data_IF_890737125381
#
_entry.id   IF_890737125381
#
_cell.length_a   1.000
_cell.length_b   1.000
_cell.length_c   1.000
_cell.angle_alpha   90.00
_cell.angle_beta   90.00
_cell.angle_gamma   90.00
#
_symmetry.space_group_name_H-M   'P 1'
#
loop_
_entity.id
_entity.type
_entity.pdbx_description
1 polymer ?
#
# COMPACT_ATOMS: atom_id res chain seq x y z
N UNK A 1 -15.00 3.00 11.11
CA UNK A 1 -14.67 3.60 11.96
C UNK A 1 -13.55 4.39 10.91
N UNK A 2 -13.51 5.62 11.60
CA UNK A 2 -11.95 6.81 11.05
C UNK A 2 -10.74 6.15 11.50
N UNK A 3 -10.02 5.71 10.21
CA UNK A 3 -8.59 5.25 10.77
C UNK A 3 -7.82 6.98 10.85
N UNK A 4 -7.39 7.36 12.52
CA UNK A 4 -7.40 8.27 12.54
C UNK A 4 -5.45 8.74 12.63
N UNK A 5 -4.78 7.79 12.01
CA UNK A 5 -3.27 7.68 11.95
C UNK A 5 -3.00 8.06 10.40
N UNK A 6 -3.98 8.01 9.63
CA UNK A 6 -3.89 8.26 7.88
C UNK A 6 -3.33 9.87 7.79
N UNK A 7 -2.22 9.82 7.13
CA UNK A 7 -1.96 11.50 6.73
C UNK A 7 -2.88 12.17 5.63
N UNK A 8 -3.25 13.03 5.87
CA UNK A 8 -4.12 13.93 4.77
C UNK A 8 -4.14 13.68 3.42
N UNK A 9 -4.78 13.03 3.00
CA UNK A 9 -4.64 13.17 1.36
C UNK A 9 -4.51 14.19 0.45
N UNK A 10 -3.52 14.87 -0.14
CA UNK A 10 -3.35 15.09 -1.04
C UNK A 10 -4.54 16.24 -1.76
N UNK A 11 -4.73 17.40 -2.08
CA UNK A 11 -6.15 17.83 -2.56
C UNK A 11 -5.72 17.43 -3.78
N UNK A 12 -7.37 16.77 -4.27
CA UNK A 12 -7.87 16.28 -5.34
C UNK A 12 -7.35 14.80 -5.82
N UNK A 13 -6.64 14.03 -4.68
CA UNK A 13 -6.31 12.81 -4.62
C UNK A 13 -7.32 11.77 -5.08
N UNK A 14 -7.71 10.82 -5.68
CA UNK A 14 -8.66 10.07 -6.02
C UNK A 14 -8.85 9.26 -4.50
N UNK A 15 -10.24 8.99 -4.37
CA UNK A 15 -10.83 8.58 -3.24
C UNK A 15 -11.09 6.83 -3.70
N UNK A 16 -10.95 5.85 -2.43
CA UNK A 16 -10.64 4.79 -2.51
C UNK A 16 -11.95 3.86 -1.19
N UNK A 17 -12.77 3.75 -1.78
CA UNK A 17 -14.19 3.20 -0.08
C UNK A 17 -12.79 2.06 0.09
N UNK A 18 -12.61 1.93 1.26
CA UNK A 18 -11.69 0.47 1.95
C UNK A 18 -12.26 0.34 3.17
N UNK A 19 -13.09 -1.39 2.78
CA UNK A 19 -13.79 -2.39 3.89
C UNK A 19 -12.57 -3.10 4.38
N UNK A 20 -13.30 -3.39 5.72
CA UNK A 20 -12.42 -4.75 6.05
C UNK A 20 -13.33 -5.27 7.12
N UNK A 21 -13.49 -6.47 7.00
CA UNK A 21 -14.23 -7.43 7.88
C UNK A 21 -13.62 -9.00 8.82
N UNK A 22 -14.08 -9.32 9.60
CA UNK A 22 -13.65 -10.00 10.49
C UNK A 22 -14.48 -11.74 9.16
N UNK A 23 -13.60 -12.51 9.01
CA UNK A 23 -14.28 -13.59 8.09
C UNK A 23 -12.49 -14.57 7.79
N UNK A 24 -12.61 -15.71 8.14
CA UNK A 24 -11.72 -16.54 7.36
C UNK A 24 -12.18 -16.91 6.31
N UNK A 25 -11.09 -16.97 5.16
CA UNK A 25 -11.65 -17.28 4.09
C UNK A 25 -11.23 -18.95 4.10
N UNK A 26 -12.46 -19.45 3.46
CA UNK A 26 -12.68 -20.84 3.74
C UNK A 26 -11.97 -21.91 2.22
N UNK A 27 -11.28 -20.78 1.13
CA UNK A 27 -10.51 -21.58 0.20
C UNK A 27 -9.39 -20.33 0.00
N UNK A 28 -8.36 -20.90 -0.61
CA UNK A 28 -7.60 -20.41 -1.42
C UNK A 28 -8.19 -20.29 -2.94
N UNK A 29 -7.88 -18.90 -3.22
CA UNK A 29 -8.58 -18.40 -4.82
C UNK A 29 -7.26 -17.71 -4.91
N UNK A 30 -7.14 -17.34 -6.70
CA UNK A 30 -6.79 -15.99 -6.99
C UNK A 30 -7.33 -15.75 -8.75
N UNK A 31 -8.26 -14.82 -8.35
CA UNK A 31 -8.83 -13.99 -9.41
C UNK A 31 -8.57 -12.97 -9.94
N UNK A 32 -7.80 -12.77 -11.52
CA UNK A 32 -7.45 -11.56 -11.49
C UNK A 32 -8.10 -11.30 -13.02
N UNK A 33 -8.88 -10.28 -13.24
CA UNK A 33 -9.45 -9.82 -14.07
C UNK A 33 -9.93 -8.32 -14.52
N UNK A 34 -9.75 -7.93 -15.28
CA UNK A 34 -9.72 -6.31 -15.84
C UNK A 34 -10.52 -5.44 -14.73
N UNK A 35 -11.38 -5.90 -13.94
CA UNK A 35 -12.03 -4.66 -13.55
C UNK A 35 -12.41 -4.82 -11.74
N UNK A 36 -11.91 -6.68 -11.49
CA UNK A 36 -11.87 -6.83 -9.89
C UNK A 36 -10.42 -7.94 -9.81
N UNK A 37 -9.74 -7.68 -8.83
CA UNK A 37 -8.82 -8.42 -8.11
C UNK A 37 -9.12 -9.11 -6.62
N UNK A 38 -9.27 -10.79 -6.86
CA UNK A 38 -9.88 -11.39 -5.76
C UNK A 38 -8.40 -12.39 -5.52
N UNK A 39 -8.03 -12.47 -4.23
CA UNK A 39 -7.22 -12.88 -4.07
C UNK A 39 -7.32 -13.22 -2.35
N UNK A 40 -7.88 -14.74 -2.01
CA UNK A 40 -7.38 -15.59 -0.76
C UNK A 40 -6.65 -16.28 -0.29
N UNK A 41 -6.02 -16.26 0.88
CA UNK A 41 -5.30 -17.75 1.67
C UNK A 41 -6.56 -18.23 1.94
N UNK A 42 -7.00 -19.30 1.97
CA UNK A 42 -7.10 -20.50 2.99
C UNK A 42 -6.74 -20.16 5.01
N UNK A 43 -7.82 -19.75 5.57
CA UNK A 43 -7.79 -19.43 6.91
C UNK A 43 -6.90 -18.54 7.45
N UNK A 44 -6.46 -17.61 6.38
CA UNK A 44 -5.23 -16.48 6.32
C UNK A 44 -6.32 -15.18 6.04
N UNK A 45 -6.11 -14.80 5.38
CA UNK A 45 -6.42 -13.29 4.93
C UNK A 45 -6.99 -13.58 3.07
N UNK A 46 -8.55 -12.65 2.92
CA UNK A 46 -8.36 -12.42 1.67
C UNK A 46 -8.43 -10.87 1.36
N UNK A 47 -8.63 -10.78 -0.09
CA UNK A 47 -8.70 -9.51 -0.21
C UNK A 47 -9.36 -9.33 -2.12
N UNK A 48 -10.37 -8.49 -1.84
CA UNK A 48 -10.89 -8.07 -3.30
C UNK A 48 -10.77 -6.72 -3.38
N UNK A 49 -10.34 -6.32 -4.63
CA UNK A 49 -10.42 -4.70 -5.32
C UNK A 49 -10.69 -4.38 -6.01
N UNK A 50 -12.13 -4.35 -6.55
CA UNK A 50 -12.90 -3.64 -7.55
C UNK A 50 -12.52 -2.34 -8.15
N UNK A 51 -12.64 -2.27 -9.47
CA UNK A 51 -11.48 -1.07 -10.07
C UNK A 51 -12.84 0.20 -10.42
N UNK A 52 -13.78 -0.06 -10.51
CA UNK A 52 -15.22 0.93 -10.69
C UNK A 52 -16.26 0.52 -9.74
N UNK A 53 -17.00 0.83 -8.74
CA UNK A 53 -16.37 2.19 -8.35
C UNK A 53 -15.17 1.81 -7.24
N UNK A 54 -13.78 2.31 -7.17
CA UNK A 54 -12.64 2.04 -6.66
C UNK A 54 -13.11 1.88 -4.86
N UNK A 55 -12.67 0.24 -5.09
CA UNK A 55 -12.87 0.01 -3.62
C UNK A 55 -12.07 -0.83 -3.62
N UNK A 56 -11.71 -1.84 -2.01
CA UNK A 56 -11.22 -2.57 -1.56
C UNK A 56 -11.84 -2.86 -0.26
N UNK A 57 -11.58 -4.23 -0.23
CA UNK A 57 -12.20 -5.13 0.97
C UNK A 57 -11.41 -6.01 1.64
N UNK A 58 -11.05 -6.08 2.84
CA UNK A 58 -9.63 -7.06 3.18
C UNK A 58 -11.02 -8.24 4.20
N UNK A 59 -10.92 -9.56 4.24
CA UNK A 59 -11.43 -10.46 5.20
C UNK A 59 -9.89 -10.54 6.05
N UNK A 60 -9.78 -10.64 7.25
CA UNK A 60 -8.80 -11.08 8.09
C UNK A 60 -10.08 -11.63 9.19
N UNK A 61 -8.82 -13.17 9.70
CA UNK A 61 -9.81 -14.11 10.59
C UNK A 61 -9.76 -13.81 12.03
N UNK A 62 -8.90 -12.45 12.07
CA UNK A 62 -8.66 -12.19 13.80
C UNK A 62 -8.82 -10.32 13.89
N UNK A 63 -8.80 -9.86 14.67
CA UNK A 63 -8.63 -8.47 14.80
C UNK A 63 -7.24 -8.15 15.00
N UNK A 64 -6.55 -7.28 13.85
CA UNK A 64 -5.46 -6.94 14.16
C UNK A 64 -5.45 -5.46 14.27
N UNK A 65 -4.33 -4.83 14.98
CA UNK A 65 -3.90 -3.14 14.83
C UNK A 65 -4.26 -2.40 13.76
N UNK A 66 -5.07 -1.05 13.92
CA UNK A 66 -5.36 -0.15 12.93
C UNK A 66 -4.36 0.30 12.02
N UNK A 67 -2.64 0.03 12.92
CA UNK A 67 -1.86 0.50 11.99
C UNK A 67 -1.59 -0.64 10.71
N UNK A 68 -1.73 -1.81 11.23
CA UNK A 68 -1.62 -3.13 10.39
C UNK A 68 -3.04 -3.09 9.24
N UNK A 69 -3.98 -2.65 9.26
CA UNK A 69 -5.25 -2.48 8.11
C UNK A 69 -4.32 -1.21 7.22
N UNK A 70 -3.69 0.04 7.81
CA UNK A 70 -3.36 1.31 7.40
C UNK A 70 -1.87 0.24 6.19
N UNK A 71 -1.11 -0.33 6.92
CA UNK A 71 0.14 -0.55 6.27
C UNK A 71 0.76 -2.27 7.31
N UNK A 72 0.88 -3.57 6.46
CA UNK A 72 1.03 -3.89 4.97
C UNK A 72 -0.50 -3.82 4.55
N UNK A 73 -1.56 -3.51 4.52
CA UNK A 73 -2.69 -4.22 3.93
C UNK A 73 -3.44 -3.47 2.84
N UNK A 74 -3.33 -2.13 3.66
CA UNK A 74 -4.41 -1.18 2.15
C UNK A 74 -3.23 -0.95 1.33
N UNK A 75 -1.70 -0.97 1.38
CA UNK A 75 -0.96 -1.09 0.76
C UNK A 75 -1.00 -1.78 -0.11
N UNK A 76 -1.01 -3.36 -0.22
CA UNK A 76 -1.55 -4.33 -1.59
C UNK A 76 -2.74 -3.77 -2.33
N UNK A 77 -4.06 -3.37 -1.78
CA UNK A 77 -5.18 -2.84 -2.30
C UNK A 77 -4.45 -1.66 -3.73
N UNK A 78 -4.13 -0.47 -2.63
CA UNK A 78 -3.42 0.19 -3.14
C UNK A 78 -3.06 0.32 -4.39
N UNK A 79 -1.99 -0.73 -4.10
CA UNK A 79 -0.88 -0.91 -5.46
C UNK A 79 -1.55 -1.21 -6.51
N UNK A 80 -3.05 -2.33 -6.46
CA UNK A 80 -3.41 -2.71 -7.40
C UNK A 80 -4.52 -1.44 -8.34
N UNK A 81 -4.78 -0.46 -7.38
CA UNK A 81 -5.27 0.51 -7.87
C UNK A 81 -4.83 1.09 -8.93
N UNK A 82 -3.84 1.64 -8.31
CA UNK A 82 -1.99 2.51 -8.94
C UNK A 82 -2.25 2.08 -10.29
N UNK A 83 -1.53 0.63 -10.53
CA UNK A 83 -1.31 -0.19 -11.78
C UNK A 83 -2.63 0.09 -12.95
N UNK A 84 -3.97 0.13 -12.21
CA UNK A 84 -4.72 0.31 -13.05
C UNK A 84 -5.36 1.23 -13.93
N UNK A 85 -4.69 2.91 -13.08
CA UNK A 85 -4.53 3.85 -12.92
C UNK A 85 -3.29 4.14 -14.50
N UNK A 86 -2.48 3.21 -14.64
CA UNK A 86 -1.02 3.33 -14.50
C UNK A 86 -0.12 3.34 -14.51
N UNK A 87 0.08 3.80 -13.36
CA UNK A 87 1.27 3.88 -12.42
C UNK A 87 2.17 2.28 -11.95
N UNK A 88 3.43 2.95 -12.50
CA UNK A 88 4.43 1.97 -11.93
C UNK A 88 4.37 1.47 -10.34
N UNK A 89 4.52 0.36 -9.83
CA UNK A 89 4.50 0.38 -8.05
C UNK A 89 5.93 -0.44 -7.66
N UNK A 90 6.47 0.18 -7.02
CA UNK A 90 7.86 -0.50 -6.51
C UNK A 90 7.38 -0.99 -4.49
N UNK A 91 7.38 -2.06 -4.68
CA UNK A 91 7.85 -2.65 -3.27
C UNK A 91 9.17 -1.99 -2.76
N UNK A 92 9.01 -1.31 -1.87
CA UNK A 92 10.19 -0.78 -0.95
C UNK A 92 10.23 1.09 -0.38
N UNK A 93 11.40 1.29 -0.03
CA UNK A 93 10.92 3.18 0.14
C UNK A 93 11.96 4.08 -0.92
N UNK A 94 11.69 5.17 -0.48
CA UNK A 94 12.68 6.52 -1.36
C UNK A 94 12.43 7.51 -0.34
N UNK A 95 13.45 8.28 -0.69
CA UNK A 95 14.19 9.43 0.01
C UNK A 95 14.50 10.84 -0.85
N UNK A 96 14.30 11.76 -0.27
CA UNK A 96 14.48 12.82 -1.21
C UNK A 96 16.24 13.69 -1.39
N UNK A 97 16.72 13.17 -2.53
CA UNK A 97 18.03 14.46 -2.19
C UNK A 97 18.19 14.63 -3.43
N UNK A 98 18.93 16.03 -3.58
CA UNK A 98 19.29 16.98 -4.60
C UNK A 98 17.90 17.40 -5.58
N UNK A 99 16.85 17.71 -5.11
CA UNK A 99 15.61 17.69 -5.53
C UNK A 99 14.70 16.27 -6.00
N UNK A 100 15.31 15.53 -5.96
CA UNK A 100 15.15 14.05 -6.58
C UNK A 100 14.22 13.12 -5.53
N UNK A 101 13.69 12.02 -6.10
CA UNK A 101 13.35 11.43 -5.50
C UNK A 101 14.41 9.61 -5.47
N UNK A 102 14.68 9.28 -4.60
CA UNK A 102 15.23 8.08 -4.59
C UNK A 102 14.62 6.96 -3.91
N UNK A 103 14.41 5.75 -5.02
CA UNK A 103 13.81 4.31 -4.79
C UNK A 103 15.43 3.44 -4.51
N UNK A 104 14.79 2.85 -3.06
CA UNK A 104 15.52 1.93 -2.25
C UNK A 104 14.66 0.75 -2.93
N UNK A 105 15.39 -0.36 -3.77
CA UNK A 105 14.82 -1.69 -3.80
C UNK A 105 15.81 -2.78 -3.60
N UNK A 106 15.41 -3.81 -3.01
CA UNK A 106 15.85 -4.92 -2.55
C UNK A 106 15.37 -5.95 -2.22
N UNK A 107 15.32 -7.25 -1.80
CA UNK A 107 14.23 -8.35 -1.31
C UNK A 107 14.53 -7.93 -0.04
N UNK A 108 13.50 -8.93 1.19
CA UNK A 108 13.21 -8.65 2.19
C UNK A 108 14.13 -8.65 2.94
N UNK A 109 14.28 -8.01 3.97
CA UNK A 109 15.87 -7.79 4.58
C UNK A 109 17.03 -7.24 4.14
N UNK A 110 17.01 -6.56 3.01
CA UNK A 110 17.72 -5.91 2.20
C UNK A 110 18.63 -5.09 3.01
N UNK A 111 17.76 -4.37 4.35
CA UNK A 111 18.40 -3.29 4.58
C UNK A 111 17.85 -1.98 4.47
N UNK A 112 16.38 -1.96 3.51
CA UNK A 112 15.93 -0.51 3.05
C UNK A 112 15.33 -0.19 4.15
N UNK A 113 14.72 -0.53 5.08
CA UNK A 113 14.14 0.22 6.63
C UNK A 113 15.16 0.55 6.88
N UNK A 114 15.89 -0.26 7.26
CA UNK A 114 17.45 0.20 8.16
C UNK A 114 18.03 1.34 7.53
N UNK A 115 17.82 1.60 6.33
CA UNK A 115 18.53 2.87 5.85
C UNK A 115 17.68 3.72 6.04
N UNK A 116 16.33 3.75 5.50
CA UNK A 116 15.56 4.88 5.42
C UNK A 116 15.79 5.50 6.85
N UNK A 117 15.92 5.01 8.18
CA UNK A 117 15.77 5.30 9.71
C UNK A 117 17.05 6.12 9.87
N UNK A 118 18.09 5.41 9.19
CA UNK A 118 19.58 6.42 9.17
C UNK A 118 19.23 7.44 8.87
N UNK A 119 18.53 7.55 7.06
CA UNK A 119 18.98 9.09 6.19
C UNK A 119 18.13 9.89 6.55
N UNK A 120 16.51 9.40 7.65
CA UNK A 120 15.55 10.42 8.48
C UNK A 120 16.51 10.28 9.59
N UNK A 121 17.31 10.12 10.22
CA UNK A 121 18.19 10.42 11.37
C UNK A 121 19.04 11.74 10.94
N UNK A 122 19.57 11.33 9.85
CA UNK A 122 20.25 12.52 9.40
C UNK A 122 19.56 13.94 8.68
N UNK A 123 18.23 14.24 9.04
CA UNK A 123 17.21 15.04 8.62
C UNK A 123 17.47 14.93 6.74
N UNK A 124 17.86 13.80 6.48
CA UNK A 124 16.93 13.31 5.14
C UNK A 124 15.36 12.72 5.09
N UNK A 125 14.71 13.91 4.07
CA UNK A 125 13.22 13.47 4.06
C UNK A 125 13.25 12.16 3.11
N UNK A 126 12.23 11.23 3.60
CA UNK A 126 11.55 10.15 3.97
C UNK A 126 10.33 10.34 2.88
N UNK A 127 10.25 10.13 1.42
CA UNK A 127 9.31 9.99 0.78
C UNK A 127 8.04 8.82 0.72
N UNK A 128 8.42 7.72 0.76
CA UNK A 128 8.00 5.91 1.25
C UNK A 128 8.84 5.59 1.77
N UNK A 129 8.40 5.04 2.56
CA UNK A 129 8.75 3.35 3.34
C UNK A 129 8.69 2.11 2.97
N UNK A 130 7.53 1.48 2.77
CA UNK A 130 7.17 0.45 1.85
C UNK A 130 6.36 0.27 0.35
N UNK A 131 5.59 1.24 -0.04
CA UNK A 131 5.23 1.31 -1.45
C UNK A 131 5.04 2.57 -2.15
N UNK A 132 6.16 2.81 -3.11
CA UNK A 132 6.57 4.38 -4.13
C UNK A 132 5.80 3.64 -5.37
N UNK A 133 4.77 4.80 -5.55
CA UNK A 133 4.08 4.88 -6.55
C UNK A 133 4.80 5.94 -7.76
N UNK A 134 4.99 5.49 -8.68
CA UNK A 134 5.68 6.15 -10.11
C UNK A 134 4.70 6.83 -10.87
N UNK A 135 4.36 7.85 -10.88
CA UNK A 135 3.74 8.19 -12.49
C UNK A 135 4.59 9.05 -13.49
N UNK A 136 3.74 9.87 -14.39
CA UNK A 136 4.83 10.27 -15.44
C UNK A 136 6.07 10.86 -14.78
N UNK A 137 5.96 12.15 -13.87
CA UNK A 137 6.77 12.79 -13.00
C UNK A 137 7.45 13.07 -11.99
N UNK A 138 6.12 11.95 -11.37
CA UNK A 138 6.20 12.12 -9.47
C UNK A 138 5.95 10.94 -9.11
N UNK A 139 7.18 10.70 -7.74
CA UNK A 139 7.01 9.73 -7.22
C UNK A 139 6.16 10.24 -5.84
N UNK A 140 5.10 9.08 -5.45
CA UNK A 140 3.63 9.51 -4.72
C UNK A 140 4.33 8.12 -3.61
N UNK A 141 3.74 8.45 -2.09
CA UNK A 141 3.88 7.74 -1.57
C UNK A 141 3.04 7.05 -1.20
N UNK A 142 2.96 5.93 -0.88
CA UNK A 142 1.88 4.56 -0.25
C UNK A 142 0.92 5.09 0.86
N UNK A 143 0.22 5.00 1.59
CA UNK A 143 -0.10 4.68 2.77
C UNK A 143 0.69 4.55 3.94
N UNK A 144 1.49 5.50 4.48
CA UNK A 144 2.87 5.02 5.81
C UNK A 144 1.79 5.49 7.22
N UNK A 145 1.99 5.07 7.95
CA UNK A 145 2.35 5.42 9.75
C UNK A 145 3.37 5.60 10.09
#
# INVERSE_FOLDING_TARGET
MVLEDLPPAPDGAPEVAFDWLLASPTHTRRDVVEERVSISLRSQWALTVEREPKSATLHLPERIPTAAIVHPYSTMCLSILARWRGDLTLHGGAFVHGGAAWALCGDRTAGKSTMLGLLAGRGVPIAADDLIVVGDREALAGPHC
#
